data_IF_886446988660
#
_entry.id   IF_886446988660
#
_cell.length_a   1.000
_cell.length_b   1.000
_cell.length_c   1.000
_cell.angle_alpha   90.00
_cell.angle_beta   90.00
_cell.angle_gamma   90.00
#
_symmetry.space_group_name_H-M   'P 1'
#
loop_
_entity.id
_entity.type
_entity.pdbx_description
1 polymer ?
#
# COMPACT_ATOMS: atom_id res chain seq x y z
N UNK A 1 -5.27 -0.92 9.43
CA UNK A 1 -6.18 -0.61 8.39
C UNK A 1 -7.36 0.29 8.35
N UNK A 2 -7.50 0.54 9.69
CA UNK A 2 -8.64 1.49 9.80
C UNK A 2 -8.06 3.04 10.04
N UNK A 3 -6.70 3.25 10.32
CA UNK A 3 -6.50 4.31 11.05
C UNK A 3 -5.33 4.64 9.19
N UNK A 4 -5.13 3.74 8.74
CA UNK A 4 -4.65 4.32 7.10
C UNK A 4 -6.10 4.57 6.07
N UNK A 5 -7.09 4.53 6.43
CA UNK A 5 -8.53 4.51 5.79
C UNK A 5 -8.87 6.17 6.03
N UNK A 6 -8.34 6.34 7.68
CA UNK A 6 -9.08 7.84 7.93
C UNK A 6 -8.32 9.01 7.82
N UNK A 7 -6.27 8.10 7.02
CA UNK A 7 -5.53 9.65 7.27
C UNK A 7 -5.72 9.60 5.59
N UNK A 8 -6.39 8.98 4.75
CA UNK A 8 -6.86 9.67 3.33
C UNK A 8 -7.91 9.43 3.06
N UNK A 9 -8.87 9.93 3.73
CA UNK A 9 -10.51 9.86 3.60
C UNK A 9 -11.17 9.93 1.92
N UNK A 10 -10.82 10.38 0.92
CA UNK A 10 -10.93 10.88 -0.39
C UNK A 10 -10.34 9.29 -1.25
N UNK A 11 -9.64 8.04 -0.52
CA UNK A 11 -9.69 7.10 -0.94
C UNK A 11 -10.47 6.19 -1.06
N UNK A 12 -10.84 5.72 -2.55
CA UNK A 12 -12.07 4.63 -2.94
C UNK A 12 -11.42 3.30 -2.57
N UNK A 13 -10.31 2.99 -2.45
CA UNK A 13 -9.54 1.82 -1.88
C UNK A 13 -8.40 1.66 -0.72
N UNK A 14 -7.99 1.10 0.18
CA UNK A 14 -7.37 0.82 1.24
C UNK A 14 -6.43 -0.81 1.14
N UNK A 15 -5.01 -0.45 1.60
CA UNK A 15 -4.51 -1.06 1.30
C UNK A 15 -4.42 -2.00 2.55
N UNK A 16 -5.04 -3.50 2.71
CA UNK A 16 -4.94 -4.84 3.82
C UNK A 16 -3.92 -5.55 3.35
N UNK A 17 -3.26 -6.45 4.54
CA UNK A 17 -2.86 -7.41 4.72
C UNK A 17 -3.40 -8.28 5.79
N UNK A 18 -4.06 -9.75 4.80
CA UNK A 18 -4.83 -10.66 5.88
C UNK A 18 -3.15 -11.93 6.54
N UNK A 19 -2.22 -11.93 5.98
CA UNK A 19 -1.77 -12.75 6.44
C UNK A 19 -0.30 -12.69 5.61
N UNK A 20 0.95 -12.46 6.05
CA UNK A 20 2.05 -12.13 5.54
C UNK A 20 2.45 -13.89 5.08
N UNK A 21 3.02 -13.88 3.80
CA UNK A 21 3.80 -15.09 3.53
C UNK A 21 4.81 -15.83 4.53
N UNK A 22 5.51 -16.74 4.34
CA UNK A 22 6.47 -17.62 5.02
C UNK A 22 7.84 -16.48 4.76
N UNK A 23 8.57 -16.09 5.62
CA UNK A 23 9.52 -15.56 5.37
C UNK A 23 9.53 -14.08 5.98
N UNK A 24 8.14 -13.46 5.62
CA UNK A 24 7.63 -12.14 6.41
C UNK A 24 7.60 -11.56 7.10
N UNK A 25 7.58 -10.18 7.91
CA UNK A 25 7.71 -9.91 8.90
C UNK A 25 6.73 -8.27 8.57
N UNK A 26 6.37 -8.12 9.76
CA UNK A 26 5.56 -6.60 9.41
C UNK A 26 6.73 -5.81 9.82
N UNK A 27 7.12 -4.64 9.52
CA UNK A 27 7.87 -3.78 10.30
C UNK A 27 7.24 -2.63 10.70
N UNK A 28 7.84 -1.02 10.80
CA UNK A 28 7.08 -0.35 11.27
C UNK A 28 5.80 0.35 10.64
N UNK A 29 4.58 0.85 11.23
CA UNK A 29 3.78 2.19 10.27
C UNK A 29 4.02 3.62 10.82
N UNK A 30 3.48 4.06 9.95
CA UNK A 30 3.37 6.15 9.73
C UNK A 30 2.40 6.10 9.60
N UNK A 31 1.70 6.54 10.11
CA UNK A 31 0.14 7.33 9.84
C UNK A 31 0.33 9.07 10.01
N UNK A 32 -0.42 9.06 9.23
CA UNK A 32 -0.23 11.08 9.34
C UNK A 32 -1.02 11.40 8.51
N UNK A 33 -1.87 12.96 8.76
CA UNK A 33 -3.11 13.18 7.84
C UNK A 33 -2.78 13.50 6.38
N UNK A 34 -3.27 13.01 5.46
CA UNK A 34 -3.02 12.76 4.17
C UNK A 34 -1.98 11.65 3.92
N UNK A 35 -1.39 11.13 4.25
CA UNK A 35 -0.44 9.63 4.29
C UNK A 35 -0.64 8.42 5.31
N UNK A 36 -0.80 7.28 4.71
CA UNK A 36 -0.28 5.96 5.89
C UNK A 36 0.57 5.07 4.97
N UNK A 37 1.59 4.66 5.76
CA UNK A 37 2.67 3.81 5.03
C UNK A 37 2.89 2.83 6.26
N UNK A 38 3.17 1.65 5.53
CA UNK A 38 3.64 0.32 6.51
C UNK A 38 4.99 -0.42 6.13
N UNK A 39 5.67 -0.99 6.71
CA UNK A 39 6.77 -1.17 6.00
C UNK A 39 6.42 -2.79 6.24
N UNK A 40 6.92 -3.72 5.22
CA UNK A 40 7.87 -5.13 5.37
C UNK A 40 9.00 -5.63 5.16
N UNK A 41 9.10 -6.78 6.11
CA UNK A 41 10.98 -6.90 6.15
C UNK A 41 11.00 -8.62 5.66
N UNK A 42 11.77 -8.72 5.18
CA UNK A 42 12.06 -10.22 4.81
C UNK A 42 13.61 -10.81 4.97
N UNK A 43 13.91 -11.81 5.28
CA UNK A 43 15.20 -12.79 5.82
C UNK A 43 16.07 -12.63 4.34
N UNK A 44 15.25 -12.70 3.10
CA UNK A 44 16.29 -12.71 1.61
C UNK A 44 16.10 -11.65 1.24
N UNK A 45 15.26 -10.38 1.25
CA UNK A 45 15.00 -9.37 1.07
C UNK A 45 15.77 -8.52 1.72
N UNK A 46 15.91 -8.24 3.04
CA UNK A 46 16.57 -7.07 3.71
C UNK A 46 15.42 -6.48 4.44
N UNK A 47 15.82 -5.38 5.43
CA UNK A 47 15.31 -5.12 6.24
C UNK A 47 14.02 -3.78 5.47
N UNK A 48 13.02 -3.73 5.71
CA UNK A 48 12.50 -2.19 4.83
C UNK A 48 12.09 -2.88 3.67
N UNK A 49 12.35 -4.22 3.33
CA UNK A 49 12.64 -4.22 2.05
C UNK A 49 11.25 -3.91 0.69
N UNK A 50 10.06 -3.93 1.48
CA UNK A 50 8.80 -2.97 0.92
C UNK A 50 8.30 -2.31 2.06
N UNK A 51 7.99 -0.66 1.58
CA UNK A 51 7.00 -0.04 2.27
C UNK A 51 5.71 0.24 1.18
N UNK A 52 4.42 0.18 1.83
CA UNK A 52 3.40 0.23 0.88
C UNK A 52 3.22 1.59 1.53
N UNK A 53 2.32 2.75 0.81
CA UNK A 53 1.69 3.72 1.69
C UNK A 53 0.50 4.15 0.83
N UNK A 54 -0.10 5.14 0.84
CA UNK A 54 -1.98 5.37 0.63
C UNK A 54 -1.87 6.72 0.74
N UNK A 55 -1.96 7.38 -0.16
CA UNK A 55 -1.74 9.04 -0.36
C UNK A 55 -2.69 9.03 -1.48
N UNK A 56 -3.41 10.76 -1.42
CA UNK A 56 -4.59 10.88 -1.97
C UNK A 56 -4.27 10.92 -3.62
N UNK A 57 -2.92 11.19 -3.84
CA UNK A 57 -2.31 11.25 -5.02
C UNK A 57 -1.14 10.36 -5.39
N UNK A 58 -0.65 10.10 -6.73
CA UNK A 58 0.53 9.47 -7.03
C UNK A 58 1.50 10.72 -7.65
N UNK A 59 2.79 10.08 -6.69
CA UNK A 59 3.94 11.50 -8.18
C UNK A 59 4.24 10.38 -9.02
N UNK A 60 3.81 10.30 -10.34
CA UNK A 60 4.05 9.28 -11.65
C UNK A 60 5.12 10.13 -12.35
N UNK A 61 5.97 11.23 -12.03
CA UNK A 61 6.82 11.59 -12.52
C UNK A 61 8.22 10.56 -12.80
N UNK A 62 8.37 10.46 -14.29
CA UNK A 62 9.50 9.18 -14.51
C UNK A 62 8.86 7.64 -14.78
N UNK A 63 7.60 7.47 -14.11
CA UNK A 63 6.98 6.93 -14.39
C UNK A 63 5.91 6.36 -15.67
N UNK A 64 6.05 4.66 -16.01
CA UNK A 64 5.12 4.12 -17.53
C UNK A 64 4.35 3.64 -16.99
N UNK A 65 3.15 4.08 -17.49
CA UNK A 65 1.72 2.97 -17.60
C UNK A 65 2.02 1.38 -18.26
N UNK A 66 1.67 0.40 -17.32
CA UNK A 66 1.32 -1.09 -17.63
C UNK A 66 0.27 -1.29 -17.32
N UNK A 67 -0.50 -2.76 -18.23
CA UNK A 67 -1.64 -3.48 -17.72
C UNK A 67 -1.51 -3.57 -15.73
N UNK A 68 -2.06 -3.21 -15.39
CA UNK A 68 -2.98 -3.09 -14.19
C UNK A 68 -3.48 -4.60 -14.08
N UNK A 69 -2.69 -5.13 -12.64
CA UNK A 69 -3.30 -6.72 -12.25
C UNK A 69 -4.23 -6.46 -11.11
N UNK A 70 -5.20 -5.03 -10.46
CA UNK A 70 -5.60 -4.88 -9.84
C UNK A 70 -7.06 -4.12 -10.34
N UNK A 71 -8.26 -4.82 -10.15
CA UNK A 71 -9.76 -4.31 -10.78
C UNK A 71 -10.02 -2.89 -10.25
N UNK A 72 -10.14 -1.61 -10.89
CA UNK A 72 -10.56 0.00 -10.79
C UNK A 72 -9.30 0.41 -10.67
N UNK A 73 -7.63 0.18 -10.56
CA UNK A 73 -6.81 0.89 -10.73
C UNK A 73 -6.13 0.75 -12.00
N UNK A 74 -5.29 1.69 -12.18
CA UNK A 74 -4.16 1.74 -13.48
C UNK A 74 -2.93 2.05 -12.57
N UNK A 75 -1.78 1.23 -13.10
CA UNK A 75 -0.68 0.88 -12.60
C UNK A 75 0.39 1.56 -13.49
N UNK A 76 1.35 2.14 -12.61
CA UNK A 76 2.36 2.43 -12.87
C UNK A 76 3.71 2.10 -12.55
N UNK A 77 5.34 1.62 -13.37
CA UNK A 77 6.10 1.31 -12.81
C UNK A 77 7.06 2.41 -12.90
N UNK A 78 8.34 2.59 -12.52
CA UNK A 78 9.50 3.19 -12.11
C UNK A 78 10.72 2.37 -11.10
N UNK A 79 11.73 2.45 -12.38
CA UNK A 79 12.67 1.57 -11.84
C UNK A 79 13.46 2.84 -11.25
N UNK A 80 14.57 3.09 -9.80
CA UNK A 80 15.08 3.70 -9.67
C UNK A 80 16.37 3.00 -9.40
N UNK A 81 16.68 2.05 -9.11
CA UNK A 81 18.09 0.79 -9.30
C UNK A 81 18.08 0.24 -9.78
N UNK A 82 18.70 -1.00 -10.39
CA UNK A 82 18.98 -2.28 -10.93
C UNK A 82 20.17 -2.80 -10.40
N UNK A 83 21.08 -2.26 -9.95
CA UNK A 83 22.39 -2.77 -9.22
C UNK A 83 22.62 -2.00 -8.39
N UNK A 84 23.81 -1.99 -7.64
CA UNK A 84 23.82 -3.42 -6.98
C UNK A 84 22.26 -3.80 -6.28
N UNK A 85 21.61 -3.10 -6.17
CA UNK A 85 20.36 -2.59 -5.04
C UNK A 85 19.02 -2.40 -6.23
N UNK A 86 18.73 -3.53 -5.96
CA UNK A 86 16.98 -3.29 -6.76
C UNK A 86 16.43 -2.79 -6.35
N UNK A 87 15.72 -1.23 -6.88
CA UNK A 87 14.88 -0.40 -5.91
C UNK A 87 13.96 0.18 -7.35
N UNK A 88 12.54 -0.28 -7.03
CA UNK A 88 11.58 -0.09 -7.80
C UNK A 88 10.27 0.66 -7.10
N UNK A 89 10.10 1.40 -7.52
CA UNK A 89 8.68 1.59 -7.59
C UNK A 89 7.21 1.64 -8.61
N UNK A 90 6.35 0.97 -7.29
CA UNK A 90 4.68 0.78 -8.74
C UNK A 90 3.72 1.43 -7.48
N UNK A 91 3.23 2.15 -8.45
CA UNK A 91 1.60 3.33 -8.23
C UNK A 91 0.69 2.14 -8.54
N UNK A 92 -0.22 2.25 -8.05
CA UNK A 92 -1.85 1.96 -8.34
C UNK A 92 -2.30 3.39 -8.18
N UNK A 93 -3.32 3.83 -9.33
CA UNK A 93 -3.89 5.24 -8.99
C UNK A 93 -5.03 4.45 -9.06
N UNK A 94 -6.61 5.51 -8.24
CA UNK A 94 -7.62 5.21 -8.46
C UNK A 94 -8.53 6.24 -7.66
N UNK A 95 -9.19 6.23 -8.05
CA UNK A 95 -10.40 7.65 -7.54
C UNK A 95 -9.65 7.49 -5.86
N UNK A 96 -9.85 8.94 -5.94
CA UNK A 96 -9.29 10.12 -4.32
C UNK A 96 -8.15 9.47 -4.07
N UNK A 97 -7.27 8.39 -4.72
CA UNK A 97 -6.16 7.90 -4.14
C UNK A 97 -5.20 7.47 -4.95
N UNK A 98 -3.92 6.98 -4.16
CA UNK A 98 -2.97 6.35 -4.31
C UNK A 98 -2.19 5.16 -3.73
N UNK A 99 -2.33 4.00 -4.00
CA UNK A 99 -0.83 2.77 -3.24
C UNK A 99 0.08 3.17 -4.06
N UNK A 100 1.03 3.09 -3.16
CA UNK A 100 2.20 2.78 -3.72
C UNK A 100 3.07 1.68 -3.04
N UNK A 101 3.53 0.91 -3.98
CA UNK A 101 4.80 0.42 -3.28
C UNK A 101 6.27 0.85 -3.68
N UNK A 102 7.09 0.82 -2.67
CA UNK A 102 8.57 0.90 -3.05
C UNK A 102 9.53 -0.30 -2.80
N UNK A 103 9.98 -0.74 -3.79
CA UNK A 103 10.93 -2.06 -3.27
C UNK A 103 11.94 -1.87 -3.22
N UNK A 104 12.57 -2.02 -2.25
CA UNK A 104 13.97 -2.50 -1.70
C UNK A 104 14.79 -3.57 -1.26
N UNK A 105 15.12 -4.24 -2.33
CA UNK A 105 15.61 -5.09 -2.36
C UNK A 105 17.07 -5.20 -1.96
N UNK A 106 18.07 -6.18 -1.20
CA UNK A 106 19.32 -6.46 -1.13
C UNK A 106 19.63 -7.13 -1.75
N UNK A 107 21.14 -6.98 -2.43
CA UNK A 107 21.83 -7.55 -3.53
C UNK A 107 21.82 -8.92 -3.70
N UNK A 108 21.60 -9.33 -4.87
CA UNK A 108 20.93 -10.89 -4.75
C UNK A 108 19.60 -11.44 -4.00
N UNK A 109 18.80 -10.51 -3.97
CA UNK A 109 17.52 -11.15 -3.70
C UNK A 109 16.64 -11.71 -4.69
N UNK A 110 15.95 -12.96 -4.66
CA UNK A 110 14.79 -13.06 -5.69
C UNK A 110 13.87 -12.18 -6.09
N UNK A 111 13.68 -11.80 -7.69
CA UNK A 111 12.72 -11.23 -8.28
C UNK A 111 11.21 -11.33 -7.92
N UNK A 112 11.51 -12.98 -7.91
CA UNK A 112 9.79 -13.67 -7.18
C UNK A 112 9.06 -12.94 -6.07
N UNK A 113 10.13 -12.24 -5.38
CA UNK A 113 9.85 -11.68 -3.62
C UNK A 113 9.15 -10.30 -3.93
N UNK A 114 9.18 -9.23 -5.23
CA UNK A 114 8.07 -8.52 -4.99
C UNK A 114 6.60 -8.98 -6.17
N UNK A 115 6.41 -10.05 -6.50
CA UNK A 115 5.43 -10.54 -6.81
C UNK A 115 4.46 -11.45 -5.77
N UNK A 116 5.33 -11.72 -4.61
CA UNK A 116 4.87 -12.72 -3.65
C UNK A 116 3.95 -11.66 -2.66
N UNK A 117 4.82 -10.94 -2.66
CA UNK A 117 4.12 -9.48 -1.06
C UNK A 117 3.34 -9.07 -2.17
N UNK A 118 3.73 -8.35 -3.50
CA UNK A 118 2.44 -8.08 -3.91
C UNK A 118 1.05 -8.50 -4.21
N UNK A 119 0.97 -10.04 -4.33
CA UNK A 119 -0.32 -10.73 -4.31
C UNK A 119 -0.81 -10.69 -2.54
N UNK A 120 -0.36 -10.39 -1.73
CA UNK A 120 -0.29 -10.40 -0.57
C UNK A 120 -1.16 -9.55 0.05
N UNK A 121 -0.87 -8.24 -0.25
CA UNK A 121 -1.77 -6.80 -0.09
C UNK A 121 -2.91 -6.82 -0.85
N UNK A 122 -3.80 -7.23 -0.19
CA UNK A 122 -5.11 -6.76 -1.01
C UNK A 122 -5.80 -5.14 -1.14
N UNK A 123 -6.39 -5.15 -2.15
CA UNK A 123 -7.12 -3.27 -1.92
C UNK A 123 -8.74 -3.58 -1.72
N UNK A 124 -9.06 -3.37 -0.63
CA UNK A 124 -10.22 -3.49 0.03
C UNK A 124 -10.94 -1.67 -0.28
N UNK A 125 -12.09 -2.19 -1.02
CA UNK A 125 -12.89 -1.16 -1.01
C UNK A 125 -13.50 -0.50 0.32
N UNK A 126 -13.10 1.31 0.22
CA UNK A 126 -13.53 1.92 1.27
C UNK A 126 -15.22 1.40 1.82
N UNK A 127 -16.00 1.33 0.99
CA UNK A 127 -17.68 1.32 1.33
C UNK A 127 -17.27 -0.07 1.85
N UNK A 128 -16.61 -1.15 1.40
CA UNK A 128 -16.63 -2.09 2.41
C UNK A 128 -16.51 -1.88 3.91
N UNK A 129 -15.28 -1.21 3.86
CA UNK A 129 -14.48 -1.32 5.05
C UNK A 129 -15.35 -0.89 5.80
N UNK A 130 -15.84 0.50 5.40
CA UNK A 130 -17.23 1.11 6.08
C UNK A 130 -18.17 0.41 7.42
N UNK A 131 -18.75 -0.49 6.13
CA UNK A 131 -19.89 -1.47 6.49
C UNK A 131 -19.27 -2.31 7.44
N UNK A 132 -18.23 -3.46 7.02
CA UNK A 132 -17.75 -3.98 8.33
C UNK A 132 -17.68 -3.22 9.61
N UNK A 133 -16.64 -2.16 10.11
CA UNK A 133 -16.27 -1.71 11.31
C UNK A 133 -17.42 -0.72 11.62
N UNK A 134 -18.65 -0.52 11.15
CA UNK A 134 -20.10 -0.34 11.42
C UNK A 134 -20.90 -1.51 12.06
N UNK A 135 -20.81 -2.64 11.43
CA UNK A 135 -21.68 -4.16 11.91
C UNK A 135 -21.03 -4.47 13.24
N UNK A 136 -19.17 -4.80 12.85
CA UNK A 136 -18.51 -5.11 13.91
C UNK A 136 -17.78 -4.40 15.29
N UNK A 137 -17.77 -3.54 15.22
CA UNK A 137 -17.12 -2.53 15.94
C UNK A 137 -18.11 -1.28 16.57
N UNK A 138 -19.51 -1.20 15.80
CA UNK A 138 -20.43 -0.16 16.35
C UNK A 138 -19.68 1.43 15.95
N UNK A 139 -17.99 1.59 15.41
CA UNK A 139 -18.07 2.82 15.29
C UNK A 139 -17.76 3.28 13.41
N UNK A 140 -17.87 4.72 13.35
CA UNK A 140 -17.68 5.02 12.25
C UNK A 140 -16.25 5.41 11.75
N UNK A 141 -15.98 5.05 10.32
CA UNK A 141 -14.91 5.77 9.93
C UNK A 141 -15.00 7.39 9.66
N UNK A 142 -14.32 8.13 10.19
CA UNK A 142 -13.84 9.88 10.01
C UNK A 142 -12.55 9.96 9.26
N UNK A 143 -12.43 11.07 8.77
CA UNK A 143 -11.00 11.16 8.18
C UNK A 143 -10.10 12.07 9.42
N UNK A 144 -8.99 11.87 9.34
CA UNK A 144 -7.63 12.01 10.72
C UNK A 144 -8.12 13.48 10.76
N UNK A 145 -8.35 14.14 12.10
CA UNK A 145 -9.15 15.37 12.02
C UNK A 145 -10.10 15.99 11.82
N UNK A 146 -11.02 14.87 11.18
CA UNK A 146 -12.31 15.62 10.42
C UNK A 146 -13.18 15.13 11.48
N UNK A 147 -14.63 16.26 11.75
CA UNK A 147 -15.55 15.75 12.56
C UNK A 147 -16.34 14.65 11.56
N UNK A 148 -17.13 12.92 12.80
CA UNK A 148 -17.48 12.50 11.79
C UNK A 148 -19.01 12.69 11.91
N UNK A 149 -19.67 13.03 10.49
CA UNK A 149 -20.65 13.05 9.91
C UNK A 149 -21.57 11.91 9.63
N UNK A 150 -22.66 12.28 10.67
CA UNK A 150 -23.50 11.09 11.01
C UNK A 150 -24.38 10.61 9.81
#
# INVERSE_FOLDING_TARGET
>A
MILAAEAVPSAALVPCVAALPSGWQAGGADIVSGQARFSVNSGQAGAQSVTISLSATCNLSGAHQVPSDRTGTRRFDRTLSRRPQVADLRFYSFPGGCITYQFNFAPGAPPILATDINSTVGFMPRARLVDYIRSTEGLALCGLGAACRG
#
